data_IF_576055234437
#
_entry.id   IF_576055234437
#
_cell.length_a   1.000
_cell.length_b   1.000
_cell.length_c   1.000
_cell.angle_alpha   90.00
_cell.angle_beta   90.00
_cell.angle_gamma   90.00
#
_symmetry.space_group_name_H-M   'P 1'
#
loop_
_entity.id
_entity.type
_entity.pdbx_description
1 polymer ?
#
# COMPACT_ATOMS: atom_id res chain seq x y z
N UNK A 1 -11.45 -9.42 -3.62
CA UNK A 1 -10.97 -10.81 -2.93
C UNK A 1 -11.06 -10.54 -1.77
N UNK A 2 -12.41 -10.86 -1.17
CA UNK A 2 -12.51 -10.86 0.71
C UNK A 2 -11.89 -11.85 1.14
N UNK A 3 -10.76 -11.55 2.01
CA UNK A 3 -9.75 -12.65 2.73
C UNK A 3 -10.82 -13.28 4.41
N UNK A 4 -11.89 -13.82 4.00
CA UNK A 4 -13.05 -14.50 4.48
C UNK A 4 -12.41 -15.51 5.69
N UNK A 5 -10.91 -15.25 5.64
CA UNK A 5 -10.69 -17.17 6.20
C UNK A 5 -8.87 -16.93 7.05
N UNK A 6 -8.25 -15.61 7.35
CA UNK A 6 -7.14 -15.00 7.65
C UNK A 6 -7.27 -14.65 8.99
N UNK A 7 -6.22 -14.81 9.91
CA UNK A 7 -6.25 -14.25 11.24
C UNK A 7 -6.49 -12.57 10.97
N UNK A 8 -6.88 -11.60 9.79
CA UNK A 8 -6.83 -10.38 9.66
C UNK A 8 -8.49 -10.02 9.42
N UNK A 9 -9.21 -11.37 8.81
CA UNK A 9 -10.59 -11.08 8.93
C UNK A 9 -11.19 -11.95 10.47
N UNK A 10 -10.67 -11.94 11.56
CA UNK A 10 -11.02 -12.22 12.89
C UNK A 10 -11.02 -10.77 13.60
N UNK A 11 -10.27 -9.79 13.59
CA UNK A 11 -10.05 -8.87 14.27
C UNK A 11 -9.69 -7.25 12.73
N UNK A 12 -11.38 -6.86 12.69
CA UNK A 12 -11.18 -5.39 11.75
C UNK A 12 -11.06 -4.41 12.33
N UNK A 13 -10.32 -4.37 13.41
CA UNK A 13 -9.91 -2.83 14.25
C UNK A 13 -8.47 -3.10 13.29
N UNK A 14 -7.58 -4.39 13.57
CA UNK A 14 -6.25 -4.41 13.65
C UNK A 14 -5.92 -4.58 12.12
N UNK A 15 -6.55 -4.95 11.14
CA UNK A 15 -6.74 -5.24 9.81
C UNK A 15 -6.89 -3.60 9.32
N UNK A 16 -7.72 -2.89 9.61
CA UNK A 16 -7.91 -1.76 9.67
C UNK A 16 -6.43 -0.55 9.55
N UNK A 17 -6.10 -0.79 11.20
CA UNK A 17 -4.97 -0.04 11.31
C UNK A 17 -3.39 -0.67 10.60
N UNK A 18 -3.18 -1.65 9.96
CA UNK A 18 -1.89 -2.40 9.63
C UNK A 18 -2.19 -2.35 8.38
N UNK A 19 -3.46 -2.35 7.54
CA UNK A 19 -3.15 -1.48 6.14
C UNK A 19 -3.28 -0.38 5.79
N UNK A 20 -3.26 0.50 7.36
CA UNK A 20 -3.60 1.99 6.89
C UNK A 20 -1.66 2.27 7.02
N UNK A 21 -0.73 1.54 8.10
CA UNK A 21 0.51 1.52 8.33
C UNK A 21 1.19 1.00 7.01
N UNK A 22 0.73 -0.20 6.16
CA UNK A 22 1.29 -0.57 5.18
C UNK A 22 1.06 0.47 3.30
N UNK A 23 -0.07 1.08 3.87
CA UNK A 23 -0.13 2.61 2.53
C UNK A 23 1.09 3.14 3.05
N UNK A 24 1.13 3.85 4.26
CA UNK A 24 2.02 4.68 4.45
C UNK A 24 3.43 3.88 4.29
N UNK A 25 4.03 3.18 4.64
CA UNK A 25 4.50 2.45 4.59
C UNK A 25 5.38 2.47 2.75
N UNK A 26 4.30 1.77 2.14
CA UNK A 26 4.98 2.08 0.86
C UNK A 26 4.91 3.46 0.14
N UNK A 27 4.27 4.16 0.56
CA UNK A 27 4.42 5.81 -0.21
C UNK A 27 5.96 6.15 0.39
N UNK A 28 6.36 5.97 1.50
CA UNK A 28 7.87 6.28 2.16
C UNK A 28 8.96 5.84 1.42
N UNK A 29 8.29 3.81 1.63
CA UNK A 29 9.32 2.88 0.67
C UNK A 29 9.53 3.90 -0.89
N UNK A 30 8.50 3.35 -1.78
CA UNK A 30 8.55 4.30 -3.22
C UNK A 30 9.28 5.62 -3.34
N UNK A 31 8.96 6.66 -2.17
CA UNK A 31 10.01 7.63 -2.35
C UNK A 31 11.29 7.58 -2.48
N UNK A 32 11.64 6.70 -1.24
CA UNK A 32 12.90 6.29 -0.91
C UNK A 32 14.03 5.72 -2.45
N UNK A 33 13.28 4.91 -3.20
CA UNK A 33 13.47 4.02 -3.91
C UNK A 33 13.31 4.76 -5.58
N UNK A 34 12.82 5.96 -5.61
CA UNK A 34 12.79 6.59 -6.63
C UNK A 34 14.05 7.63 -6.32
N UNK A 35 14.27 8.29 -5.37
CA UNK A 35 14.97 9.12 -5.06
C UNK A 35 16.47 8.14 -5.08
N UNK A 36 16.95 7.44 -4.74
CA UNK A 36 17.69 5.91 -4.72
C UNK A 36 18.16 5.63 -6.64
N UNK A 37 17.51 5.67 -7.28
CA UNK A 37 17.51 5.37 -8.51
C UNK A 37 17.83 7.02 -9.47
N UNK A 38 17.43 8.33 -9.25
CA UNK A 38 17.74 8.83 -9.87
C UNK A 38 19.31 9.60 -9.57
N UNK A 39 19.35 9.31 -8.10
CA UNK A 39 21.02 9.25 -7.85
C UNK A 39 22.19 8.42 -8.71
N UNK A 40 21.45 7.12 -8.77
CA UNK A 40 22.25 6.18 -9.52
C UNK A 40 22.33 6.80 -11.23
N UNK A 41 21.43 7.35 -11.23
CA UNK A 41 21.25 7.74 -12.92
C UNK A 41 22.22 8.46 -13.50
N UNK A 42 22.14 9.54 -12.32
CA UNK A 42 23.01 11.07 -12.31
C UNK A 42 24.58 10.14 -12.25
N UNK A 43 24.48 9.03 -11.25
CA UNK A 43 26.68 8.89 -11.11
C UNK A 43 26.76 8.17 -11.70
N UNK A 44 25.52 7.43 -12.87
CA UNK A 44 25.77 6.15 -13.78
C UNK A 44 26.05 4.70 -13.02
N UNK A 45 26.22 4.75 -12.00
CA UNK A 45 25.63 3.48 -11.40
C UNK A 45 24.89 2.63 -11.26
N UNK A 46 24.46 1.56 -11.36
CA UNK A 46 23.81 -0.17 -11.73
C UNK A 46 22.99 -0.57 -9.96
N UNK A 47 21.66 -0.42 -10.31
CA UNK A 47 20.75 -0.78 -9.33
C UNK A 47 20.33 -2.58 -9.69
N UNK A 48 20.78 -3.84 -8.47
CA UNK A 48 19.80 -4.73 -8.90
C UNK A 48 18.40 -4.69 -8.49
N UNK A 49 17.40 -4.48 -9.65
CA UNK A 49 15.89 -4.52 -9.07
C UNK A 49 15.66 -5.82 -9.30
N UNK A 50 14.00 -6.19 -8.55
CA UNK A 50 13.04 -7.77 -8.71
C UNK A 50 12.77 -7.01 -10.07
N UNK A 51 12.37 -8.04 -11.12
CA UNK A 51 12.02 -8.76 -12.60
C UNK A 51 11.05 -7.61 -12.89
N UNK A 52 9.83 -7.71 -12.02
CA UNK A 52 8.76 -6.78 -11.81
C UNK A 52 9.22 -4.61 -12.22
N UNK A 53 9.52 -4.86 -10.79
CA UNK A 53 10.34 -3.25 -11.14
C UNK A 53 11.33 -2.80 -12.41
N UNK A 54 12.14 -4.14 -12.89
CA UNK A 54 12.56 -3.80 -13.42
C UNK A 54 11.35 -3.87 -15.47
N UNK A 55 10.48 -4.27 -15.43
CA UNK A 55 9.90 -3.83 -16.60
C UNK A 55 8.71 -2.59 -16.50
N UNK A 56 8.79 -2.24 -14.84
CA UNK A 56 7.88 -0.96 -15.09
C UNK A 56 8.94 0.26 -15.42
N UNK A 57 9.85 0.08 -14.63
CA UNK A 57 11.53 1.15 -15.35
C UNK A 57 11.62 1.35 -16.54
N UNK A 58 11.73 -0.12 -17.53
CA UNK A 58 11.51 0.13 -18.92
C UNK A 58 11.06 0.80 -19.58
N UNK A 59 9.52 0.47 -18.97
CA UNK A 59 8.45 0.99 -19.65
C UNK A 59 8.40 3.03 -19.68
N UNK A 60 8.30 3.21 -18.28
CA UNK A 60 7.92 4.29 -17.84
C UNK A 60 9.13 5.04 -16.88
N UNK A 61 10.78 5.01 -16.94
CA UNK A 61 11.67 5.27 -16.26
C UNK A 61 11.35 5.36 -14.70
N UNK A 62 12.00 5.77 -13.96
CA UNK A 62 12.32 5.94 -12.43
C UNK A 62 10.61 7.04 -11.79
N UNK A 63 9.86 7.53 -12.45
CA UNK A 63 8.26 7.79 -12.64
C UNK A 63 7.45 7.03 -12.74
N UNK A 64 7.95 5.59 -13.72
CA UNK A 64 6.91 4.39 -13.08
C UNK A 64 7.11 3.75 -12.10
N UNK A 65 8.18 3.65 -11.25
CA UNK A 65 8.20 2.72 -10.53
C UNK A 65 7.70 3.83 -8.62
N UNK A 66 7.94 4.88 -9.26
CA UNK A 66 6.97 5.75 -7.92
C UNK A 66 5.54 5.82 -8.08
N UNK A 67 4.94 5.89 -9.34
CA UNK A 67 3.41 5.70 -9.57
C UNK A 67 3.23 4.45 -9.12
N UNK A 68 3.85 3.47 -9.12
CA UNK A 68 3.78 1.45 -9.11
C UNK A 68 3.28 1.93 -7.39
N UNK A 69 4.58 2.37 -6.88
CA UNK A 69 4.15 2.62 -5.14
C UNK A 69 3.24 3.54 -4.44
N UNK A 70 2.70 4.48 -5.51
CA UNK A 70 1.69 5.42 -4.78
C UNK A 70 0.65 5.06 -5.14
N UNK A 71 0.45 3.90 -6.46
CA UNK A 71 -1.06 3.21 -6.39
C UNK A 71 -1.56 2.02 -5.67
N UNK A 72 -0.08 1.11 -4.86
CA UNK A 72 -0.19 0.46 -4.24
C UNK A 72 -0.19 0.88 -2.70
N UNK A 73 0.16 2.24 -2.55
CA UNK A 73 -0.63 2.43 -0.67
C UNK A 73 -1.82 3.25 -1.02
N UNK A 74 -2.14 3.53 -2.15
CA UNK A 74 -3.50 4.20 -2.50
C UNK A 74 -4.58 3.25 -2.06
N UNK A 75 -3.92 2.00 -2.69
CA UNK A 75 -5.00 0.73 -2.85
C UNK A 75 -5.13 -0.04 -1.19
N UNK A 76 -4.16 -0.12 -0.33
CA UNK A 76 -4.05 -0.49 1.02
C UNK A 76 -4.93 0.52 1.91
N UNK A 77 -4.59 1.90 1.59
CA UNK A 77 -5.47 2.71 2.44
C UNK A 77 -7.23 2.85 2.02
N UNK A 78 -7.38 2.58 0.93
CA UNK A 78 -8.63 2.53 0.54
C UNK A 78 -9.37 1.58 1.27
N UNK A 79 -8.26 0.26 1.49
CA UNK A 79 -9.02 -1.57 2.00
C UNK A 79 -8.87 -0.53 3.09
N UNK A 80 -8.39 -0.12 4.26
CA UNK A 80 -8.00 0.37 5.66
C UNK A 80 -9.77 1.10 5.79
N UNK A 81 -9.60 2.01 4.93
CA UNK A 81 -11.33 2.96 4.82
C UNK A 81 -12.41 2.10 4.78
N UNK A 82 -12.33 1.12 4.13
CA UNK A 82 -13.24 0.32 3.62
C UNK A 82 -13.56 -0.77 5.07
N UNK A 83 -12.76 -1.28 5.65
CA UNK A 83 -12.79 -2.21 6.96
C UNK A 83 -13.63 -1.19 8.04
N UNK A 84 -12.88 0.59 8.28
CA UNK A 84 -13.66 1.51 9.51
C UNK A 84 -14.86 1.68 8.66
N UNK A 85 -15.50 1.92 7.49
CA UNK A 85 -16.85 2.22 7.16
C UNK A 85 -17.75 0.65 7.88
N UNK A 86 -17.34 -0.62 7.98
CA UNK A 86 -17.94 -1.77 8.05
C UNK A 86 -17.88 -1.85 9.37
N UNK A 87 -16.87 -1.48 10.36
CA UNK A 87 -16.72 -1.35 11.93
C UNK A 87 -17.71 -0.44 12.43
N UNK A 88 -18.22 0.94 11.96
CA UNK A 88 -18.66 2.09 11.83
C UNK A 88 -20.23 1.22 11.88
N UNK A 89 -20.85 0.76 10.76
CA UNK A 89 -22.13 0.20 10.53
C UNK A 89 -22.46 -0.55 11.47
N UNK A 90 -21.58 -1.58 12.15
CA UNK A 90 -21.28 -2.89 13.24
C UNK A 90 -21.45 -2.06 14.42
N UNK A 91 -21.25 -0.68 14.74
CA UNK A 91 -21.51 -0.16 15.82
C UNK A 91 -22.62 0.35 15.89
N UNK A 92 -23.26 1.20 14.76
CA UNK A 92 -24.37 1.98 14.88
C UNK A 92 -25.53 0.63 15.15
N UNK A 93 -25.46 0.04 14.35
CA UNK A 93 -26.73 -1.61 14.31
C UNK A 93 -26.37 -1.85 16.03
N UNK A 94 -25.22 -2.34 16.67
CA UNK A 94 -25.29 -2.70 17.97
C UNK A 94 -25.84 -1.51 18.61
N UNK A 95 -25.45 -0.17 18.29
CA UNK A 95 -26.66 0.94 19.47
C UNK A 95 -28.24 0.78 19.64
N UNK A 96 -28.44 0.90 18.44
CA UNK A 96 -30.26 0.77 18.25
C UNK A 96 -30.88 -0.86 18.51
N UNK A 97 -29.70 -2.10 19.16
CA UNK A 97 -30.93 -2.98 19.86
C UNK A 97 -30.65 -2.86 21.29
N UNK A 98 -30.15 -1.93 21.86
CA UNK A 98 -29.61 -1.63 22.82
C UNK A 98 -30.75 -0.69 23.73
#
# INVERSE_FOLDING_TARGET
>A
MDFKGGFLGKYPIANMIVSGIIGVAFWIYGIFKYLKILSLEENGGGISMPRIFWKIYDLFGAKGILVFFILGGVFFIYRSFSEWKKIKIKNCLNISKK
#
